data_IF_674951679804
#
_entry.id   IF_674951679804
#
_cell.length_a   1.000
_cell.length_b   1.000
_cell.length_c   1.000
_cell.angle_alpha   90.00
_cell.angle_beta   90.00
_cell.angle_gamma   90.00
#
_symmetry.space_group_name_H-M   'P 1'
#
loop_
_entity.id
_entity.type
_entity.pdbx_description
1 polymer ?
#
# COMPACT_ATOMS: atom_id res chain seq x y z
N UNK A 1 9.83 -8.12 12.05
CA UNK A 1 10.77 -7.36 11.29
C UNK A 1 10.22 -7.09 9.94
N UNK A 2 9.69 -5.77 9.88
CA UNK A 2 9.18 -5.33 8.25
C UNK A 2 10.62 -4.94 7.44
N UNK A 3 10.83 -6.14 6.20
CA UNK A 3 11.90 -5.53 5.08
C UNK A 3 11.86 -4.18 5.28
N UNK A 4 12.87 -3.58 4.36
CA UNK A 4 13.22 -2.38 3.82
C UNK A 4 11.88 -1.88 3.18
N UNK A 5 10.88 -1.00 4.11
CA UNK A 5 10.02 -0.28 3.74
C UNK A 5 10.10 0.63 2.71
N UNK A 6 10.14 0.43 1.16
CA UNK A 6 10.09 1.47 -0.18
C UNK A 6 8.52 2.16 0.29
N UNK A 7 8.72 3.78 0.52
CA UNK A 7 7.54 4.42 0.60
C UNK A 7 7.87 5.57 -0.97
N UNK A 8 6.87 5.45 -1.49
CA UNK A 8 6.04 6.12 -2.69
C UNK A 8 5.21 7.22 -2.09
N UNK A 9 5.70 8.51 -2.80
CA UNK A 9 5.11 9.77 -2.27
C UNK A 9 4.08 10.46 -3.11
N UNK A 10 3.02 11.19 -3.02
CA UNK A 10 2.50 11.85 -4.11
C UNK A 10 2.10 13.27 -3.50
N UNK A 11 2.00 14.36 -4.23
CA UNK A 11 1.70 14.99 -3.01
C UNK A 11 0.23 15.73 -4.41
N UNK A 12 -1.01 16.27 -3.54
CA UNK A 12 -2.29 16.76 -3.90
C UNK A 12 -2.70 17.45 -3.44
N UNK A 13 -3.00 18.96 -4.15
CA UNK A 13 -3.64 20.04 -3.55
C UNK A 13 -3.03 20.59 -2.07
N UNK A 14 -1.58 20.54 -2.28
CA UNK A 14 -1.00 20.57 -1.25
C UNK A 14 -0.32 19.88 0.09
N UNK A 15 -1.41 18.95 0.04
CA UNK A 15 -1.40 17.88 0.71
C UNK A 15 -0.37 16.74 0.37
N UNK A 16 0.67 15.87 1.06
CA UNK A 16 1.33 14.92 0.66
C UNK A 16 0.88 13.89 1.43
N UNK A 17 0.66 12.53 0.49
CA UNK A 17 0.21 11.42 0.53
C UNK A 17 1.68 10.48 0.71
N UNK A 18 1.84 9.05 1.28
CA UNK A 18 2.92 7.93 1.34
C UNK A 18 1.93 6.67 1.35
N UNK A 19 2.92 6.02 0.34
CA UNK A 19 2.09 4.36 0.00
C UNK A 19 3.78 3.69 0.43
N UNK A 20 3.60 3.23 1.97
CA UNK A 20 4.18 2.13 1.92
C UNK A 20 4.61 0.52 1.92
N UNK A 21 5.44 0.04 1.29
CA UNK A 21 5.69 -1.23 0.98
C UNK A 21 6.14 -1.96 2.22
N UNK A 22 5.23 -2.70 2.82
CA UNK A 22 5.46 -4.18 4.25
C UNK A 22 5.39 -5.30 3.68
N UNK A 23 6.55 -6.12 4.49
CA UNK A 23 5.78 -7.75 4.07
C UNK A 23 5.72 -8.28 5.24
N UNK A 24 5.01 -9.07 5.63
CA UNK A 24 4.56 -9.45 6.61
C UNK A 24 3.91 -11.00 6.51
N UNK A 25 4.29 -12.15 7.49
CA UNK A 25 3.69 -13.47 6.99
C UNK A 25 2.82 -13.73 5.98
N UNK A 26 3.60 -13.65 4.79
CA UNK A 26 3.04 -14.28 3.09
C UNK A 26 1.67 -13.32 2.66
N UNK A 27 2.17 -12.43 3.17
CA UNK A 27 1.21 -10.69 2.13
C UNK A 27 2.57 -10.05 2.30
N UNK A 28 2.13 -8.93 1.03
CA UNK A 28 2.44 -7.13 0.78
C UNK A 28 1.23 -6.57 1.29
N UNK A 29 1.81 -5.90 2.38
CA UNK A 29 1.03 -5.26 3.37
C UNK A 29 1.13 -3.92 2.60
N UNK A 30 0.44 -2.81 1.54
CA UNK A 30 0.48 -1.59 1.16
C UNK A 30 -0.39 -0.42 2.15
N UNK A 31 0.40 0.22 2.99
CA UNK A 31 -0.17 1.81 3.94
C UNK A 31 -0.25 2.91 3.28
N UNK A 32 -1.32 3.56 3.58
CA UNK A 32 -1.28 4.60 2.51
C UNK A 32 -1.17 5.41 3.73
N UNK A 33 -0.83 6.55 4.05
CA UNK A 33 -1.03 7.54 4.53
C UNK A 33 -0.52 9.16 4.40
N UNK A 34 -0.85 10.14 5.57
CA UNK A 34 -0.17 11.20 5.00
C UNK A 34 1.26 11.23 5.57
N UNK A 35 1.83 11.43 4.72
CA UNK A 35 3.51 11.89 4.14
C UNK A 35 3.88 13.51 4.91
N UNK A 36 4.40 13.53 6.25
CA UNK A 36 5.35 15.25 6.48
C UNK A 36 5.87 15.59 5.26
N UNK A 37 5.45 17.06 5.29
CA UNK A 37 5.63 18.08 4.21
C UNK A 37 7.19 17.97 4.04
N UNK A 38 8.11 17.65 4.71
CA UNK A 38 9.45 18.20 4.95
C UNK A 38 10.42 17.31 4.87
N UNK A 39 10.02 15.98 5.94
CA UNK A 39 10.88 14.63 5.40
C UNK A 39 10.26 13.82 4.69
N UNK A 40 9.16 13.74 4.12
CA UNK A 40 8.47 13.01 3.15
C UNK A 40 8.64 11.38 3.92
N UNK A 41 8.20 11.28 5.57
CA UNK A 41 8.42 10.42 5.81
C UNK A 41 6.50 9.97 6.17
N UNK A 42 6.22 8.73 5.96
CA UNK A 42 5.20 8.18 5.78
C UNK A 42 4.97 8.55 7.39
N UNK A 43 3.10 8.49 7.98
CA UNK A 43 2.95 9.08 8.76
C UNK A 43 2.00 7.58 9.46
N UNK A 44 0.80 7.70 10.37
CA UNK A 44 0.11 6.61 10.55
C UNK A 44 -0.68 6.18 9.09
N UNK A 45 -0.69 4.82 9.13
CA UNK A 45 -1.36 4.17 8.16
C UNK A 45 -3.17 4.85 8.52
N UNK A 46 -4.11 4.85 7.53
CA UNK A 46 -5.37 4.77 7.41
C UNK A 46 -6.36 4.22 6.34
N UNK A 47 -5.40 3.39 5.54
CA UNK A 47 -6.10 2.65 4.51
C UNK A 47 -4.74 1.63 4.75
N UNK A 48 -5.20 0.45 4.66
CA UNK A 48 -3.96 -1.13 4.29
C UNK A 48 -4.58 -1.88 3.40
N UNK A 49 -4.11 -1.99 2.12
CA UNK A 49 -4.37 -3.57 1.16
C UNK A 49 -3.50 -4.31 1.82
N UNK A 50 -4.21 -5.85 1.66
CA UNK A 50 -3.22 -6.56 1.97
C UNK A 50 -3.11 -7.71 0.55
N UNK A 51 -1.74 -8.21 0.28
CA UNK A 51 -2.15 -8.57 -1.02
C UNK A 51 -1.14 -9.60 -0.77
N UNK A 52 -1.91 -11.45 -0.79
CA UNK A 52 -1.27 -12.47 -0.34
C UNK A 52 -0.88 -12.68 -1.44
N UNK A 53 0.43 -13.41 -1.28
CA UNK A 53 1.50 -13.69 -2.48
C UNK A 53 1.50 -15.24 -2.51
N UNK A 54 1.19 -16.06 -1.63
CA UNK A 54 1.40 -17.04 -1.47
C UNK A 54 0.46 -17.83 -2.46
N UNK A 55 -1.02 -17.13 -2.64
CA UNK A 55 -1.69 -17.73 -3.42
C UNK A 55 -2.54 -16.40 -4.18
N UNK A 56 -1.76 -16.78 -5.73
CA UNK A 56 -2.28 -16.00 -6.37
C UNK A 56 -4.00 -15.37 -6.66
N UNK A 57 -4.47 -16.80 -6.87
CA UNK A 57 -6.46 -16.60 -6.49
C UNK A 57 -7.02 -15.72 -5.60
N UNK A 58 -5.73 -15.93 -4.56
CA UNK A 58 -6.76 -14.77 -3.68
C UNK A 58 -7.24 -13.16 -3.64
N UNK A 59 -8.20 -12.38 -3.56
CA UNK A 59 -7.97 -11.34 -3.68
C UNK A 59 -7.59 -10.55 -2.66
N UNK A 60 -7.20 -9.71 -3.40
CA UNK A 60 -6.66 -8.62 -2.34
C UNK A 60 -8.07 -7.77 -1.21
N UNK A 61 -7.23 -7.39 -0.46
CA UNK A 61 -8.87 -7.15 0.81
C UNK A 61 -7.78 -5.56 1.16
N UNK A 62 -8.72 -4.68 1.39
CA UNK A 62 -8.58 -3.32 1.66
C UNK A 62 -8.93 -3.31 3.22
N UNK A 63 -8.25 -2.89 4.24
CA UNK A 63 -8.58 -2.39 5.75
C UNK A 63 -8.44 -0.54 5.44
N UNK A 64 -9.54 -0.48 6.13
CA UNK A 64 -9.79 0.45 6.65
C UNK A 64 -9.29 0.87 8.15
N UNK A 65 -8.46 1.73 8.74
CA UNK A 65 -7.51 1.54 9.94
C UNK A 65 -7.76 3.19 10.45
N UNK A 66 -8.83 3.83 10.00
CA UNK A 66 -8.56 5.26 10.36
C UNK A 66 -10.29 4.85 11.62
N UNK A 67 -9.65 5.77 12.96
CA UNK A 67 -10.40 5.47 13.89
C UNK A 67 -11.67 6.78 13.67
N UNK A 68 -11.97 7.69 13.12
CA UNK A 68 -12.97 8.55 12.34
C UNK A 68 -12.77 8.29 10.80
N UNK A 69 -14.03 9.00 10.44
CA UNK A 69 -14.48 8.89 9.19
C UNK A 69 -13.50 10.06 8.43
N UNK A 70 -12.81 9.81 7.10
CA UNK A 70 -11.86 10.07 6.63
C UNK A 70 -12.40 10.42 5.25
N UNK A 71 -12.52 11.53 4.24
CA UNK A 71 -12.04 11.88 3.27
C UNK A 71 -11.02 11.43 2.87
N UNK A 72 -10.87 10.91 1.54
CA UNK A 72 -9.80 10.40 0.71
C UNK A 72 -9.86 11.09 -0.75
N UNK A 73 -9.46 12.03 -1.11
CA UNK A 73 -9.46 12.52 -2.77
C UNK A 73 -9.48 11.14 -3.36
N UNK A 74 -10.32 11.30 -4.54
CA UNK A 74 -10.41 10.66 -5.53
C UNK A 74 -9.46 10.29 -6.55
N UNK A 75 -8.21 11.29 -6.57
CA UNK A 75 -7.48 11.21 -7.31
C UNK A 75 -5.68 10.40 -6.62
N UNK A 76 -6.01 10.44 -5.13
CA UNK A 76 -4.99 9.49 -3.97
C UNK A 76 -5.47 8.18 -4.04
N UNK A 77 -6.64 7.79 -4.20
CA UNK A 77 -7.56 6.77 -4.03
C UNK A 77 -7.10 5.58 -5.10
N UNK A 78 -7.22 6.97 -6.31
CA UNK A 78 -7.01 5.75 -7.79
C UNK A 78 -5.55 5.57 -7.39
N UNK A 79 -4.71 6.68 -7.46
CA UNK A 79 -2.93 6.31 -7.06
C UNK A 79 -2.65 5.01 -6.57
N UNK A 80 -3.38 4.81 -5.08
CA UNK A 80 -3.05 3.78 -3.81
C UNK A 80 -3.80 2.53 -5.07
N UNK A 81 -4.73 2.44 -5.51
CA UNK A 81 -5.21 1.28 -6.12
C UNK A 81 -4.56 0.87 -7.71
N UNK A 82 -3.26 2.26 -8.28
CA UNK A 82 -2.72 2.03 -9.08
C UNK A 82 -1.77 0.76 -8.60
N UNK A 83 -1.09 1.47 -7.26
CA UNK A 83 -0.22 0.35 -6.43
C UNK A 83 -0.02 -0.98 -6.33
N UNK A 84 -1.42 -1.11 -5.55
CA UNK A 84 -2.58 -2.27 -5.22
C UNK A 84 -2.39 -3.55 -6.23
N UNK A 85 -2.54 -3.00 -7.49
CA UNK A 85 -3.06 -3.31 -8.76
C UNK A 85 -1.65 -4.05 -9.51
N UNK A 86 -0.47 -3.17 -9.54
CA UNK A 86 0.89 -3.15 -9.56
C UNK A 86 1.33 -4.56 -8.66
N UNK A 87 1.31 -4.02 -7.29
CA UNK A 87 1.64 -5.32 -6.61
C UNK A 87 0.81 -6.59 -6.73
N UNK A 88 -0.23 -6.81 -7.20
CA UNK A 88 -1.03 -8.10 -7.60
C UNK A 88 -0.32 -8.79 -8.76
N UNK A 89 -0.34 -7.98 -9.47
CA UNK A 89 0.35 -8.21 -10.98
C UNK A 89 2.12 -8.75 -10.92
N UNK A 90 2.81 -8.47 -9.86
CA UNK A 90 3.77 -8.50 -9.40
C UNK A 90 3.77 -10.13 -8.69
N UNK A 91 2.83 -10.21 -7.48
CA UNK A 91 2.62 -11.66 -6.77
C UNK A 91 2.39 -12.59 -7.82
N UNK A 92 1.65 -12.04 -8.90
CA UNK A 92 0.97 -13.33 -10.07
C UNK A 92 1.97 -13.48 -10.73
N UNK A 93 2.77 -12.77 -11.16
CA UNK A 93 3.85 -13.04 -11.98
C UNK A 93 4.83 -13.38 -11.54
N UNK A 94 5.01 -13.99 -10.36
CA UNK A 94 6.20 -14.54 -9.37
C UNK A 94 6.43 -15.96 -10.28
N UNK A 95 7.16 -16.44 -10.45
CA UNK A 95 7.63 -17.39 -11.46
C UNK A 95 7.67 -18.63 -10.07
N UNK A 96 6.48 -19.62 -10.28
CA UNK A 96 6.62 -21.00 -9.84
C UNK A 96 8.17 -21.41 -9.48
N UNK A 97 9.27 -20.94 -8.32
CA UNK A 97 9.89 -21.90 -8.23
C UNK A 97 10.13 -23.20 -8.07
N UNK A 98 9.81 -23.96 -9.56
CA UNK A 98 9.72 -25.10 -9.11
C UNK A 98 10.71 -26.20 -8.33
N UNK A 99 10.58 -26.67 -7.37
CA UNK A 99 11.86 -27.26 -6.59
C UNK A 99 11.26 -28.41 -7.02
#
# INVERSE_FOLDING_TARGET
MYGLAVAENMEHAGAHYAVQFAYDVNAWCLELSDADAVTRLPGRAFLIAVVPDEDPTQEPLIRVSSADERDVPYEVMRWFMEKVDKQVERCRSAPVESS
#
